data_IF_507896369834
#
_entry.id   IF_507896369834
#
_cell.length_a   1.000
_cell.length_b   1.000
_cell.length_c   1.000
_cell.angle_alpha   90.00
_cell.angle_beta   90.00
_cell.angle_gamma   90.00
#
_symmetry.space_group_name_H-M   'P 1'
#
loop_
_entity.id
_entity.type
_entity.pdbx_description
1 polymer ?
#
# COMPACT_ATOMS: atom_id res chain seq x y z
N UNK A 1 12.86 -22.11 -6.64
CA UNK A 1 12.49 -20.97 -6.22
C UNK A 1 12.21 -21.16 -4.47
N UNK A 2 12.85 -20.30 -3.84
CA UNK A 2 12.15 -20.06 -2.31
C UNK A 2 11.21 -18.93 -2.32
N UNK A 3 10.17 -19.15 -1.55
CA UNK A 3 8.60 -18.39 -1.22
C UNK A 3 8.56 -18.05 0.35
N UNK A 4 8.11 -17.08 0.60
CA UNK A 4 8.20 -16.59 1.60
C UNK A 4 6.26 -16.37 1.99
N UNK A 5 6.04 -16.33 2.70
CA UNK A 5 4.46 -15.33 3.47
C UNK A 5 5.01 -14.14 4.11
N UNK A 6 4.35 -13.19 3.37
CA UNK A 6 4.10 -11.63 3.90
C UNK A 6 2.79 -11.46 4.61
N UNK A 7 2.44 -10.60 5.42
CA UNK A 7 1.34 -9.90 5.55
C UNK A 7 1.00 -8.89 4.67
N UNK A 8 0.22 -8.47 3.90
CA UNK A 8 -0.56 -6.99 3.68
C UNK A 8 -1.84 -6.62 4.47
N UNK A 9 -1.38 -5.41 4.75
CA UNK A 9 -3.12 -5.35 5.66
C UNK A 9 -3.29 -3.41 4.46
N UNK A 10 -4.60 -3.46 4.83
CA UNK A 10 -5.35 -2.88 3.14
C UNK A 10 -6.63 -2.14 4.23
N UNK A 11 -6.58 -1.47 3.90
CA UNK A 11 -8.86 -0.75 3.98
C UNK A 11 -8.26 0.44 5.06
N UNK A 12 -6.84 0.49 5.70
CA UNK A 12 -7.08 1.08 7.14
C UNK A 12 -6.13 2.48 6.94
N UNK A 13 -6.13 3.03 7.95
CA UNK A 13 -5.14 4.31 7.89
C UNK A 13 -4.07 4.81 9.26
N UNK A 14 -3.09 5.22 8.78
CA UNK A 14 -2.07 5.38 9.87
C UNK A 14 -2.66 7.06 10.31
N UNK A 15 -2.51 6.22 12.06
CA UNK A 15 -2.85 7.39 13.16
C UNK A 15 -1.28 7.27 13.82
N UNK A 16 -0.54 8.42 13.33
CA UNK A 16 1.17 8.63 13.94
C UNK A 16 1.34 7.24 13.66
N UNK A 17 2.28 6.40 14.34
CA UNK A 17 3.18 5.50 13.87
C UNK A 17 2.10 3.81 14.22
N UNK A 18 0.86 3.89 14.26
CA UNK A 18 -0.06 2.77 14.22
C UNK A 18 -1.16 3.07 12.96
N UNK A 19 -1.26 1.71 12.45
CA UNK A 19 -1.86 1.35 11.15
C UNK A 19 -3.61 0.96 12.10
N UNK A 20 -4.89 1.30 11.70
CA UNK A 20 -6.06 1.04 12.48
C UNK A 20 -6.80 0.73 10.89
N UNK A 21 -8.01 -0.07 12.02
CA UNK A 21 -8.71 -0.27 11.21
C UNK A 21 -8.42 -0.94 9.53
N UNK A 22 -7.45 -1.42 9.57
CA UNK A 22 -7.28 -2.45 8.02
C UNK A 22 -7.66 -3.94 8.49
N UNK A 23 -7.63 -4.41 7.44
CA UNK A 23 -8.00 -6.15 6.91
C UNK A 23 -6.45 -6.04 6.75
N UNK A 24 -6.39 -7.73 7.22
CA UNK A 24 -4.63 -8.41 7.23
C UNK A 24 -4.79 -9.78 5.91
N UNK A 25 -3.89 -9.38 5.01
CA UNK A 25 -4.16 -10.91 4.26
C UNK A 25 -2.30 -11.39 4.47
N UNK A 26 -2.12 -12.85 4.67
CA UNK A 26 -1.24 -13.89 4.41
C UNK A 26 -0.96 -14.08 2.80
N UNK A 27 -0.14 -13.94 2.25
CA UNK A 27 0.23 -13.71 1.26
C UNK A 27 1.61 -14.14 0.73
N UNK A 28 1.72 -15.51 -0.13
CA UNK A 28 2.76 -16.04 -0.44
C UNK A 28 3.39 -15.61 -1.46
N UNK A 29 4.86 -14.93 -1.44
CA UNK A 29 5.59 -14.50 -2.50
C UNK A 29 7.02 -14.75 -2.70
N UNK A 30 7.49 -14.92 -4.07
CA UNK A 30 8.97 -14.94 -4.30
C UNK A 30 9.96 -14.24 -3.31
N UNK A 31 10.99 -14.79 -2.82
CA UNK A 31 12.40 -14.04 -2.43
C UNK A 31 12.23 -13.17 -3.26
N UNK A 32 12.20 -13.37 -4.66
CA UNK A 32 13.12 -12.25 -5.33
C UNK A 32 12.03 -11.19 -5.83
N UNK A 33 10.69 -11.44 -4.99
CA UNK A 33 9.95 -9.81 -5.94
C UNK A 33 10.12 -8.72 -5.84
N UNK A 34 9.77 -8.27 -7.37
CA UNK A 34 10.21 -6.99 -7.45
C UNK A 34 8.75 -6.16 -6.95
N UNK A 35 9.32 -4.55 -6.66
CA UNK A 35 8.47 -3.84 -6.34
C UNK A 35 7.17 -3.62 -7.08
N UNK A 36 7.21 -3.77 -8.70
CA UNK A 36 5.75 -3.84 -9.51
C UNK A 36 5.08 -5.06 -8.81
N UNK A 37 5.66 -6.10 -9.34
CA UNK A 37 4.65 -7.53 -8.80
C UNK A 37 4.64 -7.43 -7.29
N UNK A 38 4.72 -6.87 -6.37
CA UNK A 38 4.50 -6.41 -4.95
C UNK A 38 3.03 -5.70 -5.02
N UNK A 39 3.14 -4.39 -5.62
CA UNK A 39 1.86 -3.82 -6.20
C UNK A 39 1.11 -4.28 -6.90
N UNK A 40 1.20 -4.69 -7.57
CA UNK A 40 0.08 -5.52 -8.73
C UNK A 40 -0.46 -6.61 -7.72
N UNK A 41 0.32 -7.79 -6.97
CA UNK A 41 -0.59 -7.78 -5.58
C UNK A 41 -1.12 -6.97 -4.64
N UNK A 42 -0.82 -6.21 -4.67
CA UNK A 42 -1.56 -4.85 -3.41
C UNK A 42 -2.86 -4.78 -4.20
N UNK A 43 -2.85 -4.03 -5.53
CA UNK A 43 -4.45 -3.89 -6.36
C UNK A 43 -5.13 -4.99 -6.25
N UNK A 44 -4.62 -6.69 -6.63
CA UNK A 44 -5.83 -7.29 -6.76
C UNK A 44 -5.65 -8.08 -5.50
N UNK A 45 -5.76 -8.03 -4.54
CA UNK A 45 -5.53 -8.01 -2.53
C UNK A 45 -6.37 -7.11 -1.97
N UNK A 46 -6.81 -5.88 -2.42
CA UNK A 46 -7.60 -4.62 -2.38
C UNK A 46 -8.59 -4.49 -3.35
N UNK A 47 -8.89 -4.90 -4.44
CA UNK A 47 -9.62 -4.92 -5.62
C UNK A 47 -9.63 -3.64 -5.77
N UNK A 48 -8.44 -3.24 -6.22
CA UNK A 48 -8.35 -1.88 -6.62
C UNK A 48 -7.87 -1.84 -8.24
N UNK A 49 -8.39 -0.64 -8.43
CA UNK A 49 -8.14 -0.20 -10.01
C UNK A 49 -7.11 0.62 -10.08
N UNK A 50 -5.79 0.30 -10.96
CA UNK A 50 -4.45 0.96 -10.57
C UNK A 50 -4.70 2.63 -11.67
N UNK A 51 -5.46 2.67 -12.41
CA UNK A 51 -5.85 3.84 -12.86
C UNK A 51 -6.99 5.05 -12.12
N UNK A 52 -7.41 4.21 -11.23
CA UNK A 52 -8.18 5.10 -9.93
C UNK A 52 -7.67 5.42 -9.22
N UNK A 53 -6.89 4.49 -8.23
CA UNK A 53 -6.10 4.54 -7.17
C UNK A 53 -4.67 4.60 -7.39
N UNK A 54 -4.17 5.43 -6.07
CA UNK A 54 -2.81 5.62 -6.06
C UNK A 54 -2.52 4.51 -4.63
N UNK A 55 -1.58 3.67 -4.80
CA UNK A 55 -0.99 3.09 -3.49
C UNK A 55 0.50 3.40 -2.82
N UNK A 56 0.53 3.71 -1.90
CA UNK A 56 1.46 3.92 -1.00
C UNK A 56 1.73 2.61 0.20
N UNK A 57 3.12 2.27 -0.40
CA UNK A 57 3.30 0.63 0.96
C UNK A 57 4.20 1.54 1.85
N UNK A 58 3.87 0.85 3.15
CA UNK A 58 4.86 0.93 4.42
C UNK A 58 4.57 0.53 5.09
N UNK A 59 6.08 0.11 5.58
CA UNK A 59 6.09 -1.00 6.84
C UNK A 59 6.99 0.02 7.72
N UNK A 60 7.00 -0.64 8.94
CA UNK A 60 7.96 -0.38 10.43
C UNK A 60 8.54 -1.53 11.25
N UNK A 61 9.53 -1.30 10.64
CA UNK A 61 10.68 -2.19 11.05
C UNK A 61 11.27 -1.65 12.64
N UNK A 62 10.69 -2.78 13.77
CA UNK A 62 11.02 -2.48 15.15
C UNK A 62 11.96 -2.56 15.51
N UNK A 63 12.56 -1.23 15.40
CA UNK A 63 14.17 -0.79 15.95
C UNK A 63 14.10 0.35 17.59
N UNK A 64 12.74 0.67 17.51
CA UNK A 64 12.24 1.13 18.79
C UNK A 64 11.07 1.49 18.90
N UNK A 65 10.64 2.20 19.88
CA UNK A 65 8.99 2.36 20.48
C UNK A 65 9.01 3.63 19.61
N UNK A 66 9.46 4.23 19.26
CA UNK A 66 8.75 5.62 18.27
C UNK A 66 9.14 5.38 16.44
N UNK A 67 9.03 4.04 16.25
CA UNK A 67 9.56 3.67 15.05
C UNK A 67 8.76 4.58 13.74
N UNK A 68 8.92 5.16 12.96
CA UNK A 68 8.41 6.07 11.85
C UNK A 68 7.91 4.89 10.85
N UNK A 69 6.80 4.91 10.36
CA UNK A 69 6.34 4.08 8.95
C UNK A 69 7.47 4.43 7.87
N UNK A 70 8.17 3.42 7.65
CA UNK A 70 9.30 3.58 6.09
C UNK A 70 7.99 3.67 4.88
N UNK A 71 8.65 4.34 4.14
CA UNK A 71 7.85 3.84 2.57
C UNK A 71 8.42 2.92 1.85
N UNK A 72 7.95 2.10 0.62
CA UNK A 72 8.90 1.06 0.26
C UNK A 72 8.30 1.92 -1.65
N UNK A 73 9.34 2.57 -1.78
CA UNK A 73 9.67 3.23 -2.64
C UNK A 73 10.03 2.78 -4.39
N UNK A 74 11.40 1.51 -3.93
CA UNK A 74 12.03 0.99 -4.81
C UNK A 74 12.21 -0.59 -4.74
N UNK A 75 13.39 -1.28 -5.38
CA UNK A 75 13.14 -3.09 -5.60
C UNK A 75 14.16 -3.04 -4.33
N UNK A 76 15.17 -2.09 -4.08
CA UNK A 76 16.28 -2.28 -3.18
C UNK A 76 15.54 -2.14 -1.08
N UNK A 77 14.40 -1.13 -1.02
CA UNK A 77 12.82 -1.51 -0.02
C UNK A 77 12.46 -2.63 0.02
N UNK A 78 12.07 -3.56 -1.74
CA UNK A 78 11.58 -4.47 -1.18
C UNK A 78 12.51 -5.89 -0.98
N UNK A 79 13.61 -5.75 -1.11
CA UNK A 79 14.41 -6.69 -0.87
C UNK A 79 14.79 -6.55 0.72
N UNK A 80 14.99 -5.33 1.63
CA UNK A 80 15.12 -5.51 2.82
C UNK A 80 13.66 -6.00 3.31
N UNK A 81 12.63 -5.52 2.67
CA UNK A 81 10.91 -5.96 3.75
C UNK A 81 11.42 -7.45 3.31
N UNK A 82 11.68 -8.18 2.53
CA UNK A 82 11.64 -9.53 2.28
C UNK A 82 13.03 -10.27 2.88
N UNK A 83 13.83 -9.79 2.88
CA UNK A 83 15.28 -10.17 4.21
C UNK A 83 14.46 -10.05 5.42
N UNK A 84 14.24 -8.76 5.99
CA UNK A 84 13.42 -8.70 7.64
C UNK A 84 12.49 -9.75 7.75
N UNK A 85 11.71 -9.92 6.62
CA UNK A 85 10.40 -11.03 6.93
C UNK A 85 10.75 -12.29 7.36
N UNK A 86 11.96 -12.65 6.22
CA UNK A 86 12.76 -13.81 6.42
C UNK A 86 13.43 -14.18 7.60
N UNK A 87 13.98 -13.15 8.04
CA UNK A 87 14.91 -13.23 9.49
C UNK A 87 14.02 -13.20 10.66
N UNK A 88 13.07 -12.22 10.70
CA UNK A 88 12.14 -12.18 12.13
C UNK A 88 11.30 -13.71 12.34
N UNK A 89 11.74 -14.02 13.76
CA UNK A 89 10.63 -14.95 14.11
C UNK A 89 8.96 -14.66 13.83
N UNK A 90 8.42 -13.15 13.43
CA UNK A 90 7.00 -12.66 13.73
C UNK A 90 7.29 -11.93 12.11
N UNK A 91 6.20 -11.83 11.89
CA UNK A 91 5.70 -11.23 10.00
C UNK A 91 5.35 -9.53 10.57
N UNK A 92 6.05 -9.15 9.84
CA UNK A 92 5.88 -7.37 9.70
C UNK A 92 4.71 -6.99 8.58
N UNK A 93 3.76 -6.27 8.75
CA UNK A 93 2.91 -6.23 8.02
C UNK A 93 3.08 -5.14 7.10
N UNK A 94 2.59 -4.81 5.96
CA UNK A 94 2.92 -4.41 4.92
C UNK A 94 1.48 -3.96 4.94
N UNK A 95 1.52 -2.76 5.25
CA UNK A 95 0.56 -1.62 4.98
C UNK A 95 0.39 -0.68 4.23
N UNK A 96 -0.75 -0.64 3.63
CA UNK A 96 -0.97 0.03 2.00
C UNK A 96 -2.36 1.11 2.61
N UNK A 97 -1.99 2.39 2.25
CA UNK A 97 -2.56 3.75 2.02
C UNK A 97 -2.80 3.61 0.79
N UNK A 98 -4.41 4.26 0.82
CA UNK A 98 -4.61 4.40 -0.91
C UNK A 98 -5.14 5.63 -0.89
N UNK A 99 -4.87 6.37 -2.50
CA UNK A 99 -4.97 7.81 -2.94
C UNK A 99 -6.34 7.44 -4.05
N UNK A 100 -7.48 8.19 -3.79
CA UNK A 100 -8.20 8.29 -5.28
C UNK A 100 -7.05 9.39 -6.39
N UNK A 101 -7.18 8.82 -7.40
CA UNK A 101 -6.80 10.19 -8.13
C UNK A 101 -8.08 10.57 -8.53
N UNK A 102 -8.00 11.82 -8.84
CA UNK A 102 -8.82 13.03 -9.11
C UNK A 102 -8.79 12.76 -10.50
N UNK A 103 -9.68 12.62 -11.09
CA UNK A 103 -9.99 12.30 -12.71
C UNK A 103 -10.58 14.24 -12.64
N UNK A 104 -9.49 14.82 -13.86
CA UNK A 104 -10.23 16.14 -13.94
C UNK A 104 -11.39 16.33 -14.71
N UNK A 105 -12.41 15.72 -14.25
CA UNK A 105 -13.87 16.32 -14.43
C UNK A 105 -14.23 17.71 -13.58
N UNK A 106 -13.92 18.45 -13.55
CA UNK A 106 -14.46 20.05 -13.54
C UNK A 106 -15.18 19.97 -15.11
N UNK A 107 -16.58 19.42 -14.96
CA UNK A 107 -17.33 19.89 -15.70
C UNK A 107 -17.66 21.02 -15.42
N UNK A 108 -16.97 21.95 -16.51
CA UNK A 108 -17.08 23.77 -16.98
C UNK A 108 -18.40 23.57 -16.73
N UNK A 109 -19.28 24.35 -15.79
CA UNK A 109 -20.64 24.47 -15.33
C UNK A 109 -20.54 25.78 -16.58
N UNK A 110 -21.49 25.11 -17.43
CA UNK A 110 -21.81 26.69 -18.21
C UNK A 110 -22.77 27.62 -17.95
N UNK A 111 -21.91 28.52 -17.34
CA UNK A 111 -23.74 29.34 -16.33
C UNK A 111 -24.76 30.02 -17.33
N UNK A 112 -24.40 30.16 -18.56
CA UNK A 112 -24.83 30.19 -19.83
C UNK A 112 -26.20 29.52 -20.00
N UNK A 113 -26.82 28.43 -19.53
CA UNK A 113 -27.50 27.72 -19.47
C UNK A 113 -28.38 27.35 -18.58
N UNK A 114 -28.44 28.46 -17.55
CA UNK A 114 -29.30 28.45 -16.61
C UNK A 114 -30.32 29.61 -17.00
N UNK A 115 -32.07 29.03 -17.28
CA UNK A 115 -32.98 30.05 -17.36
C UNK A 115 -33.16 30.95 -16.18
N UNK A 116 -32.92 32.15 -16.67
CA UNK A 116 -33.08 33.24 -15.86
C UNK A 116 -34.92 33.26 -15.09
N UNK A 117 -34.88 32.78 -13.79
CA UNK A 117 -35.83 32.72 -13.39
C UNK A 117 -36.33 33.92 -12.40
#
# INVERSE_FOLDING_TARGET
MSRLTILISYGGSWVHSTYKSGKTKGVLVSEKITLEKLRNKVYDIANLDPNEYEITMKVIYDSTDNAWPVEIVDDDDVKTFVTESLLRSYKIPLCITLKRKLSNQQATVDFRQLPIS
#
